data_IF_672921074168
#
_entry.id   IF_672921074168
#
_cell.length_a   1.000
_cell.length_b   1.000
_cell.length_c   1.000
_cell.angle_alpha   90.00
_cell.angle_beta   90.00
_cell.angle_gamma   90.00
#
_symmetry.space_group_name_H-M   'P 1'
#
loop_
_entity.id
_entity.type
_entity.pdbx_description
1 polymer ?
#
# COMPACT_ATOMS: atom_id res chain seq x y z
N UNK A 1 4.21 -65.30 79.64
CA UNK A 1 5.81 -64.63 79.56
C UNK A 1 5.94 -63.55 78.17
N UNK A 2 5.93 -62.91 77.83
CA UNK A 2 6.79 -61.90 76.53
C UNK A 2 5.65 -61.61 75.24
N UNK A 3 5.44 -60.19 75.11
CA UNK A 3 4.23 -60.63 73.88
C UNK A 3 4.93 -60.17 72.29
N UNK A 4 4.59 -60.15 71.38
CA UNK A 4 5.15 -60.13 70.04
C UNK A 4 4.10 -59.20 69.47
N UNK A 5 4.62 -57.82 69.37
CA UNK A 5 4.56 -56.61 68.53
C UNK A 5 3.45 -56.61 66.89
N UNK A 6 2.25 -56.06 66.40
CA UNK A 6 1.85 -55.42 65.97
C UNK A 6 2.85 -54.82 64.82
N UNK A 7 2.92 -55.65 63.27
CA UNK A 7 3.58 -54.50 62.39
C UNK A 7 2.07 -54.18 61.94
N UNK A 8 1.85 -53.05 61.46
CA UNK A 8 1.29 -52.20 60.80
C UNK A 8 1.85 -51.46 59.60
N UNK A 9 1.54 -52.09 58.11
CA UNK A 9 2.06 -51.61 57.28
C UNK A 9 1.32 -50.77 56.65
N UNK A 10 2.35 -49.35 56.36
CA UNK A 10 1.76 -48.23 55.99
C UNK A 10 1.84 -48.21 54.12
N UNK A 11 0.49 -48.56 53.88
CA UNK A 11 0.62 -48.19 52.28
C UNK A 11 1.01 -46.68 51.94
N UNK A 12 1.99 -45.92 51.01
CA UNK A 12 2.03 -44.95 50.73
C UNK A 12 1.54 -44.99 48.96
N UNK A 13 0.50 -44.15 49.39
CA UNK A 13 -0.27 -43.52 47.33
C UNK A 13 0.85 -42.86 47.42
N UNK A 14 1.12 -42.73 45.93
CA UNK A 14 1.49 -41.67 45.03
C UNK A 14 0.92 -40.80 45.15
N UNK A 15 1.66 -39.43 45.37
CA UNK A 15 1.21 -37.88 45.51
C UNK A 15 1.26 -37.33 43.92
N UNK A 16 0.18 -37.59 42.75
CA UNK A 16 0.16 -37.63 41.63
C UNK A 16 0.26 -35.61 41.50
N UNK A 17 1.34 -35.29 41.88
CA UNK A 17 1.83 -33.51 41.22
C UNK A 17 0.95 -33.38 39.84
N UNK A 18 -0.50 -33.06 39.88
CA UNK A 18 -1.19 -32.44 38.72
C UNK A 18 -0.08 -30.51 38.68
N UNK A 19 1.09 -30.79 38.13
CA UNK A 19 1.63 -29.71 37.02
C UNK A 19 0.73 -29.11 36.17
N UNK A 20 -0.12 -28.28 36.61
CA UNK A 20 -0.71 -26.71 35.82
C UNK A 20 -0.37 -26.13 34.84
N UNK A 21 0.07 -26.98 34.08
CA UNK A 21 1.30 -25.91 32.94
C UNK A 21 0.30 -25.09 32.18
N UNK A 22 0.64 -24.02 32.39
CA UNK A 22 -0.18 -22.63 31.65
C UNK A 22 -0.09 -23.32 30.16
N UNK A 23 -1.35 -23.09 30.01
CA UNK A 23 -1.51 -23.22 28.57
C UNK A 23 -1.29 -21.51 28.43
N UNK A 24 -0.27 -21.46 27.46
CA UNK A 24 0.11 -20.53 26.83
C UNK A 24 -0.66 -20.74 25.62
N UNK A 25 -1.67 -19.93 24.67
CA UNK A 25 -2.62 -20.09 24.06
C UNK A 25 -1.66 -20.21 22.51
N UNK A 26 -1.56 -20.73 21.64
CA UNK A 26 -0.99 -20.89 20.31
C UNK A 26 -1.04 -19.00 19.99
N UNK A 27 0.24 -18.35 19.77
CA UNK A 27 0.18 -17.64 19.07
C UNK A 27 -0.90 -17.34 17.83
N UNK A 28 -1.39 -16.78 17.96
CA UNK A 28 -2.47 -16.43 16.62
C UNK A 28 -1.44 -15.82 15.37
N UNK A 29 -2.19 -17.31 14.87
CA UNK A 29 -1.32 -17.30 13.04
C UNK A 29 -1.39 -16.42 12.24
N UNK A 30 -1.16 -15.41 12.63
CA UNK A 30 -1.07 -14.20 11.44
C UNK A 30 -1.41 -14.55 10.27
N UNK A 31 -2.55 -13.86 9.57
CA UNK A 31 -3.31 -14.03 8.41
C UNK A 31 -2.15 -14.46 7.13
N UNK A 32 -1.69 -14.89 6.36
CA UNK A 32 -0.34 -15.55 5.62
C UNK A 32 -0.96 -14.47 3.90
N UNK A 33 -1.94 -13.34 3.85
CA UNK A 33 -1.99 -12.76 3.09
C UNK A 33 -3.09 -11.64 3.67
N UNK A 34 -3.01 -10.68 2.63
CA UNK A 34 -3.26 -8.97 3.21
C UNK A 34 -5.05 -9.16 2.59
N UNK A 35 -6.04 -9.44 3.63
CA UNK A 35 -7.14 -8.77 3.39
C UNK A 35 -7.88 -7.77 3.87
N UNK A 36 -8.41 -7.25 2.29
CA UNK A 36 -10.04 -5.95 1.65
C UNK A 36 -10.59 -5.93 2.73
N UNK A 37 -11.11 -7.06 3.44
CA UNK A 37 -12.50 -6.75 3.96
C UNK A 37 -12.86 -5.09 4.81
N UNK A 38 -13.81 -4.84 4.63
CA UNK A 38 -14.48 -3.54 5.66
C UNK A 38 -14.94 -4.09 6.93
N UNK A 39 -15.55 -5.27 6.83
CA UNK A 39 -16.37 -5.75 8.04
C UNK A 39 -14.88 -7.07 8.54
N UNK A 40 -14.75 -6.46 9.96
CA UNK A 40 -14.28 -6.41 10.82
C UNK A 40 -14.21 -5.99 11.89
N UNK A 41 -13.98 -6.32 13.38
CA UNK A 41 -14.02 -5.49 14.69
C UNK A 41 -12.33 -4.74 13.99
N UNK A 42 -12.82 -3.21 14.06
CA UNK A 42 -11.60 -2.22 14.73
C UNK A 42 -10.66 -3.13 15.47
N UNK A 43 -9.79 -3.80 14.80
CA UNK A 43 -8.39 -4.27 15.59
C UNK A 43 -7.69 -2.95 15.47
N UNK A 44 -7.61 -2.74 16.73
CA UNK A 44 -6.30 -1.49 17.37
C UNK A 44 -4.66 -2.00 16.95
N UNK A 45 -4.37 -1.94 15.58
CA UNK A 45 -3.74 -2.51 14.58
C UNK A 45 -3.91 -2.99 13.29
N UNK A 46 -3.27 -2.93 12.50
CA UNK A 46 -3.21 -3.48 10.98
C UNK A 46 -2.54 -5.25 11.39
N UNK A 47 -3.31 -5.97 10.87
CA UNK A 47 -2.39 -7.01 10.83
C UNK A 47 -0.95 -7.25 10.31
N UNK A 48 -0.29 -8.06 11.03
CA UNK A 48 1.15 -8.63 10.09
C UNK A 48 1.20 -9.26 9.33
N UNK A 49 0.91 -9.11 8.26
CA UNK A 49 1.02 -9.94 6.83
C UNK A 49 2.76 -10.56 6.55
N UNK A 50 2.80 -11.88 6.27
CA UNK A 50 3.85 -12.09 5.66
C UNK A 50 4.51 -11.89 4.70
N UNK A 51 5.90 -11.36 4.33
CA UNK A 51 6.67 -10.18 3.35
C UNK A 51 6.63 -11.83 2.34
N UNK A 52 6.17 -11.74 0.76
CA UNK A 52 6.20 -13.44 0.16
C UNK A 52 7.54 -12.68 -1.05
N UNK A 53 7.60 -11.62 -0.94
CA UNK A 53 9.02 -11.39 -1.59
C UNK A 53 9.54 -9.75 -1.41
N UNK A 54 11.05 -9.34 -1.07
CA UNK A 54 11.54 -8.20 -1.47
C UNK A 54 12.48 -8.15 -2.68
N UNK A 55 12.30 -6.89 -3.11
CA UNK A 55 13.40 -6.62 -4.35
C UNK A 55 14.34 -5.72 -3.89
N UNK A 56 15.21 -5.56 -4.00
CA UNK A 56 16.68 -4.74 -4.18
C UNK A 56 16.26 -3.62 -4.98
N UNK A 57 16.77 -2.21 -4.99
CA UNK A 57 16.76 -1.37 -6.02
C UNK A 57 17.79 -0.73 -5.89
N UNK A 58 18.62 -0.86 -6.90
CA UNK A 58 19.67 -0.21 -7.16
C UNK A 58 19.48 1.45 -7.02
N UNK A 59 17.88 1.75 -8.22
CA UNK A 59 18.04 3.34 -8.41
C UNK A 59 17.17 3.42 -7.73
N UNK A 60 16.77 4.13 -6.75
CA UNK A 60 15.67 5.07 -5.30
C UNK A 60 15.19 6.06 -6.19
N UNK A 61 13.80 6.09 -5.75
CA UNK A 61 13.19 7.48 -6.77
C UNK A 61 12.11 7.91 -4.87
N UNK A 62 11.92 9.34 -5.26
CA UNK A 62 11.04 9.69 -4.46
C UNK A 62 9.83 9.51 -5.24
N UNK A 63 8.99 8.60 -4.93
CA UNK A 63 8.48 8.02 -5.57
C UNK A 63 6.86 8.23 -5.26
N UNK A 64 6.40 8.67 -6.07
CA UNK A 64 4.73 9.48 -5.75
C UNK A 64 3.63 8.83 -6.78
N UNK A 65 4.09 8.09 -7.70
CA UNK A 65 2.69 6.89 -8.07
C UNK A 65 3.70 5.74 -8.68
N UNK A 66 3.07 4.25 -8.11
CA UNK A 66 3.67 3.11 -8.59
C UNK A 66 2.14 2.35 -9.04
N UNK A 67 2.24 1.36 -10.37
CA UNK A 67 1.40 1.23 -10.99
C UNK A 67 1.87 -0.13 -11.50
N UNK A 68 0.82 -1.11 -11.70
CA UNK A 68 0.85 -2.04 -12.94
C UNK A 68 -0.31 -2.27 -13.95
N UNK A 69 0.61 -2.33 -15.01
CA UNK A 69 -0.31 -2.45 -16.18
C UNK A 69 -0.01 -3.52 -16.93
N UNK A 70 -0.34 -4.51 -17.34
CA UNK A 70 0.07 -5.51 -18.28
C UNK A 70 1.34 -6.28 -18.11
N UNK A 71 1.41 -7.07 -16.75
CA UNK A 71 2.57 -7.27 -16.38
C UNK A 71 3.68 -6.48 -16.04
N UNK A 72 3.56 -4.69 -16.65
CA UNK A 72 4.68 -4.55 -16.41
C UNK A 72 4.49 -3.18 -15.09
N UNK A 73 5.56 -2.70 -14.51
CA UNK A 73 5.36 -2.13 -13.57
C UNK A 73 6.07 -0.44 -13.94
N UNK A 74 5.31 0.59 -13.64
CA UNK A 74 5.64 1.76 -13.64
C UNK A 74 5.61 2.21 -12.71
N UNK A 75 6.46 3.75 -12.76
CA UNK A 75 6.68 4.61 -11.29
C UNK A 75 6.61 6.34 -12.06
N UNK A 76 6.03 6.89 -11.22
CA UNK A 76 6.56 8.34 -11.37
C UNK A 76 6.97 8.50 -10.19
N UNK A 77 8.27 9.52 -10.26
CA UNK A 77 8.82 10.15 -9.04
C UNK A 77 9.08 11.57 -9.53
N UNK A 78 9.07 12.22 -7.82
CA UNK A 78 9.11 13.73 -7.91
C UNK A 78 10.16 14.33 -7.35
N UNK A 79 10.22 15.31 -7.11
CA UNK A 79 11.46 16.14 -7.12
C UNK A 79 11.90 16.76 -8.06
N UNK A 80 12.10 18.62 -7.96
CA UNK A 80 12.06 19.46 -8.79
C UNK A 80 12.91 19.24 -9.82
N UNK A 81 13.29 19.01 -10.87
CA UNK A 81 14.65 19.24 -11.64
C UNK A 81 15.22 17.60 -11.53
N UNK A 82 14.42 16.84 -10.69
CA UNK A 82 15.12 15.34 -11.23
C UNK A 82 13.40 14.37 -11.17
N UNK A 83 12.01 14.79 -11.64
CA UNK A 83 11.26 14.06 -11.63
C UNK A 83 11.16 13.43 -12.83
N UNK A 84 10.74 12.48 -12.82
CA UNK A 84 11.06 11.10 -13.66
C UNK A 84 9.55 10.11 -14.07
N UNK A 85 9.45 9.48 -15.47
CA UNK A 85 8.40 8.96 -15.32
C UNK A 85 9.44 7.40 -15.50
N UNK A 86 9.54 6.32 -15.01
CA UNK A 86 10.05 4.69 -15.12
C UNK A 86 9.15 3.46 -15.57
N UNK A 87 9.64 2.79 -16.12
CA UNK A 87 9.51 1.39 -15.99
C UNK A 87 10.49 0.85 -15.49
N UNK A 88 10.00 -0.31 -14.83
CA UNK A 88 10.90 -1.38 -13.70
C UNK A 88 10.77 -2.73 -14.03
N UNK A 89 12.00 -3.69 -13.83
CA UNK A 89 11.79 -4.63 -14.04
C UNK A 89 11.42 -4.87 -12.84
N UNK A 90 10.40 -6.08 -13.19
CA UNK A 90 9.43 -6.65 -12.03
C UNK A 90 9.69 -7.60 -11.25
N UNK A 91 11.30 -8.77 -11.58
CA UNK A 91 11.75 -8.93 -10.56
C UNK A 91 13.02 -8.34 -10.05
N UNK A 92 13.80 -7.75 -11.21
CA UNK A 92 14.74 -7.17 -10.48
C UNK A 92 14.88 -5.64 -10.10
N UNK A 93 13.62 -5.31 -9.86
CA UNK A 93 13.78 -3.49 -9.82
C UNK A 93 14.12 -2.61 -10.59
N UNK A 94 15.23 -3.07 -11.62
CA UNK A 94 16.07 -2.16 -12.26
C UNK A 94 15.25 -1.34 -13.07
N UNK A 95 15.73 -0.28 -13.51
CA UNK A 95 15.21 1.18 -14.58
C UNK A 95 15.36 0.38 -15.88
N UNK A 96 14.20 -0.42 -16.92
CA UNK A 96 14.44 -0.54 -18.31
C UNK A 96 14.37 0.36 -18.80
N UNK A 97 13.48 1.58 -18.77
CA UNK A 97 13.25 2.79 -19.36
C UNK A 97 13.17 4.29 -18.51
N UNK A 98 13.73 4.96 -18.95
CA UNK A 98 12.96 6.26 -18.04
C UNK A 98 12.89 7.48 -19.13
N UNK A 99 11.47 8.53 -18.64
CA UNK A 99 11.83 9.57 -20.03
C UNK A 99 11.83 10.73 -18.17
N UNK A 100 12.84 12.09 -18.20
CA UNK A 100 12.62 13.14 -17.88
C UNK A 100 11.28 14.03 -17.73
N UNK A 101 10.70 14.39 -16.82
CA UNK A 101 9.72 15.61 -17.15
C UNK A 101 10.43 17.22 -17.03
N UNK A 102 9.79 18.18 -17.40
CA UNK A 102 10.31 19.33 -17.13
C UNK A 102 11.18 19.98 -15.77
N UNK A 103 11.97 20.48 -16.01
CA UNK A 103 13.06 20.97 -14.66
C UNK A 103 11.95 21.97 -13.66
N UNK A 104 11.12 22.34 -14.13
CA UNK A 104 9.92 23.23 -13.63
C UNK A 104 9.06 21.92 -12.63
N UNK A 105 8.79 21.20 -13.00
CA UNK A 105 8.05 20.24 -12.75
C UNK A 105 8.13 18.98 -11.60
N UNK A 106 6.83 18.89 -10.74
CA UNK A 106 7.60 17.89 -9.64
C UNK A 106 6.54 16.99 -9.75
N UNK A 107 6.76 15.75 -10.72
CA UNK A 107 5.76 14.70 -10.64
C UNK A 107 5.29 14.04 -9.45
N UNK A 108 4.21 13.66 -9.64
CA UNK A 108 3.37 13.14 -8.66
C UNK A 108 2.71 11.55 -8.83
N UNK A 109 1.51 11.45 -8.38
CA UNK A 109 0.62 9.73 -8.94
C UNK A 109 0.68 9.56 -10.33
N UNK A 110 0.45 9.02 -10.64
CA UNK A 110 0.73 8.25 -12.07
C UNK A 110 -0.38 7.03 -12.27
N UNK A 111 -1.25 6.83 -13.48
CA UNK A 111 -2.12 5.49 -13.84
C UNK A 111 -2.31 5.65 -15.10
N UNK A 112 -2.49 4.11 -15.52
CA UNK A 112 -2.72 4.18 -16.73
C UNK A 112 -4.03 3.96 -17.23
N UNK A 113 -4.67 4.54 -18.31
CA UNK A 113 -6.02 4.13 -19.06
C UNK A 113 -6.06 4.58 -20.81
N UNK A 114 -6.82 3.39 -20.94
CA UNK A 114 -6.44 2.64 -22.53
C UNK A 114 -4.91 2.62 -22.95
N UNK A 115 -3.65 3.75 -23.86
CA UNK A 115 -2.90 3.90 -23.89
C UNK A 115 -2.13 4.68 -23.63
N UNK A 116 -2.41 5.72 -22.41
CA UNK A 116 -1.82 7.08 -21.90
C UNK A 116 -1.44 6.58 -20.42
N UNK A 117 0.05 6.65 -19.94
CA UNK A 117 0.42 6.88 -18.46
C UNK A 117 -0.10 8.33 -18.37
N UNK A 118 -0.93 8.75 -17.47
CA UNK A 118 -1.25 10.20 -17.08
C UNK A 118 -0.22 10.09 -15.85
N UNK A 119 0.21 11.33 -15.69
CA UNK A 119 0.94 11.90 -14.69
C UNK A 119 0.66 12.69 -14.29
N UNK A 120 0.04 13.12 -13.10
CA UNK A 120 -0.28 14.47 -11.94
C UNK A 120 0.89 15.09 -11.59
N UNK A 121 0.68 16.47 -11.25
CA UNK A 121 1.87 17.47 -10.61
C UNK A 121 1.21 18.00 -9.31
N UNK A 122 2.47 18.56 -8.60
CA UNK A 122 2.18 19.16 -7.55
C UNK A 122 2.43 20.73 -8.07
N UNK A 123 1.28 21.74 -7.72
CA UNK A 123 1.63 23.17 -7.56
C UNK A 123 2.01 23.69 -9.27
N UNK A 124 2.25 22.72 -10.31
CA UNK A 124 2.59 23.37 -11.60
C UNK A 124 1.03 23.45 -12.41
N UNK A 125 0.05 22.68 -11.85
CA UNK A 125 -1.76 22.78 -12.54
C UNK A 125 -1.50 22.41 -14.26
N UNK A 126 -0.54 21.39 -13.86
CA UNK A 126 0.06 20.51 -15.66
C UNK A 126 -0.65 19.13 -15.26
N UNK A 127 -1.26 18.39 -15.88
CA UNK A 127 -1.41 17.06 -15.88
C UNK A 127 -0.68 16.19 -17.67
N UNK A 128 0.25 15.55 -17.34
CA UNK A 128 1.02 15.14 -18.29
C UNK A 128 0.55 13.71 -19.56
N UNK A 129 0.30 13.28 -20.68
CA UNK A 129 -0.34 11.82 -20.97
C UNK A 129 0.52 11.50 -21.66
N UNK A 130 1.38 10.18 -21.52
CA UNK A 130 2.97 9.65 -21.85
C UNK A 130 1.70 8.84 -22.99
N UNK A 131 2.80 8.04 -24.02
CA UNK A 131 2.28 6.69 -24.70
C UNK A 131 3.03 5.60 -23.57
N UNK A 132 2.22 5.00 -23.49
CA UNK A 132 2.39 3.56 -22.86
C UNK A 132 3.55 2.90 -22.78
N UNK A 133 3.84 3.01 -24.53
CA UNK A 133 4.98 1.60 -25.34
C UNK A 133 6.04 2.62 -25.86
N UNK A 134 6.23 3.78 -25.90
CA UNK A 134 7.03 4.93 -26.38
C UNK A 134 7.56 5.89 -25.14
N UNK A 135 6.88 5.72 -24.05
CA UNK A 135 6.83 7.17 -23.23
C UNK A 135 7.08 8.07 -23.90
N UNK A 136 6.64 8.85 -25.14
CA UNK A 136 6.37 9.91 -26.20
C UNK A 136 5.51 10.84 -24.99
N UNK A 137 5.85 11.98 -24.90
CA UNK A 137 4.60 12.84 -24.44
C UNK A 137 3.69 13.52 -25.54
N UNK A 138 2.52 12.91 -25.21
CA UNK A 138 1.73 12.81 -26.24
C UNK A 138 0.93 14.13 -26.16
N UNK A 139 0.58 14.57 -25.02
CA UNK A 139 -0.17 15.82 -24.80
C UNK A 139 0.05 15.98 -23.11
N UNK A 140 -0.27 17.68 -23.29
CA UNK A 140 0.01 18.42 -21.54
C UNK A 140 -1.55 18.87 -21.01
N UNK A 141 -2.65 18.55 -20.29
CA UNK A 141 -3.45 19.54 -19.87
C UNK A 141 -2.66 20.31 -18.94
N UNK A 142 -3.91 21.08 -18.23
CA UNK A 142 -4.52 22.05 -17.32
C UNK A 142 -5.54 21.27 -16.62
N UNK A 143 -4.90 21.47 -15.12
CA UNK A 143 -5.78 21.12 -14.13
C UNK A 143 -5.44 22.00 -12.48
N UNK A 144 -6.41 22.36 -12.04
CA UNK A 144 -6.47 24.00 -11.13
C UNK A 144 -5.98 23.54 -9.85
N UNK A 145 -6.09 22.27 -9.75
CA UNK A 145 -5.75 21.86 -8.27
C UNK A 145 -4.47 20.55 -8.48
N UNK A 146 -3.95 20.88 -7.30
CA UNK A 146 -2.85 19.60 -6.49
C UNK A 146 -3.59 18.47 -7.24
N UNK A 147 -2.72 17.44 -7.79
CA UNK A 147 -2.41 15.93 -7.79
C UNK A 147 -1.37 15.39 -7.25
N UNK A 148 -2.06 14.72 -6.11
CA UNK A 148 -1.29 13.64 -5.21
C UNK A 148 -1.02 12.41 -5.58
N UNK A 149 -2.33 11.62 -5.56
CA UNK A 149 -2.33 9.96 -6.01
C UNK A 149 -3.34 10.16 -7.52
N UNK A 150 -3.19 9.25 -8.06
CA UNK A 150 -4.06 8.62 -9.26
C UNK A 150 -3.95 7.33 -9.24
N UNK A 151 -5.68 7.08 -9.42
CA UNK A 151 -5.97 5.72 -9.97
C UNK A 151 -6.96 5.77 -10.84
N UNK A 152 -7.59 4.11 -11.18
CA UNK A 152 -8.79 4.15 -12.31
C UNK A 152 -9.61 2.72 -11.91
N UNK A 153 -10.74 2.91 -12.19
CA UNK A 153 -11.52 1.81 -12.31
C UNK A 153 -11.34 0.83 -13.71
N UNK A 154 -10.55 1.72 -14.13
CA UNK A 154 -11.34 1.65 -15.77
C UNK A 154 -11.72 2.55 -16.93
N UNK A 155 -12.48 3.24 -16.04
CA UNK A 155 -13.46 4.25 -16.69
C UNK A 155 -13.09 5.45 -16.51
N UNK A 156 -12.97 6.14 -14.93
CA UNK A 156 -12.84 7.44 -14.35
C UNK A 156 -11.20 7.38 -13.86
N UNK A 157 -11.01 8.68 -13.68
CA UNK A 157 -9.67 8.93 -13.10
C UNK A 157 -10.43 9.42 -11.58
N UNK A 158 -9.56 8.77 -10.47
CA UNK A 158 -9.77 8.86 -8.78
C UNK A 158 -8.52 9.37 -8.37
N UNK A 159 -8.62 10.77 -7.83
CA UNK A 159 -7.68 11.94 -7.60
C UNK A 159 -7.62 11.80 -5.97
N UNK A 160 -6.77 12.10 -5.66
CA UNK A 160 -6.14 12.70 -3.99
C UNK A 160 -5.37 13.72 -4.42
N UNK A 161 -5.12 14.47 -3.46
CA UNK A 161 -4.98 15.71 -3.12
C UNK A 161 -3.97 16.18 -1.96
N UNK A 162 -4.16 15.22 -0.88
CA UNK A 162 -3.82 15.59 0.25
C UNK A 162 -4.74 15.93 1.24
N UNK A 163 -6.04 16.21 0.78
CA UNK A 163 -7.37 15.79 1.86
C UNK A 163 -7.87 14.87 2.14
N UNK A 164 -9.13 15.08 2.79
CA UNK A 164 -9.97 13.73 2.88
C UNK A 164 -10.64 13.61 1.45
N UNK A 165 -10.95 14.66 0.26
CA UNK A 165 -12.10 14.08 -0.47
C UNK A 165 -11.16 14.01 -1.32
N UNK A 166 -11.69 12.63 -2.53
CA UNK A 166 -11.23 11.75 -3.16
C UNK A 166 -11.92 12.44 -4.51
N UNK A 167 -11.42 12.96 -5.54
CA UNK A 167 -12.23 13.75 -6.99
C UNK A 167 -12.27 13.28 -7.94
N UNK A 168 -13.40 12.54 -8.38
CA UNK A 168 -13.63 11.91 -9.92
C UNK A 168 -13.51 12.87 -11.05
N UNK A 169 -12.85 12.21 -12.07
CA UNK A 169 -12.45 13.18 -13.36
C UNK A 169 -12.56 12.45 -14.33
N UNK A 170 -13.50 13.00 -15.57
CA UNK A 170 -13.17 12.45 -16.60
C UNK A 170 -11.85 12.47 -17.16
N UNK A 171 -11.51 10.93 -17.99
CA UNK A 171 -9.83 11.08 -18.37
C UNK A 171 -10.01 11.52 -19.35
N UNK A 172 -10.51 11.93 -20.59
CA UNK A 172 -10.03 12.40 -21.33
C UNK A 172 -10.20 14.15 -21.62
N UNK A 173 -11.19 15.00 -20.37
CA UNK A 173 -11.38 16.35 -20.64
C UNK A 173 -10.80 17.00 -18.98
N UNK A 174 -10.66 15.56 -18.47
CA UNK A 174 -10.19 15.79 -16.71
C UNK A 174 -11.37 16.94 -16.21
N UNK A 175 -12.44 17.10 -16.52
CA UNK A 175 -13.33 17.66 -15.94
C UNK A 175 -14.45 16.52 -14.63
N UNK A 176 -13.98 17.59 -13.26
CA UNK A 176 -14.78 16.94 -12.54
C UNK A 176 -16.24 16.30 -12.46
N UNK A 177 -16.20 15.22 -12.33
CA UNK A 177 -17.64 14.38 -11.96
C UNK A 177 -18.92 14.26 -10.51
N UNK A 178 -17.47 13.78 -9.24
CA UNK A 178 -17.88 13.85 -8.60
C UNK A 178 -16.80 14.21 -7.55
N UNK A 179 -16.93 14.58 -6.23
CA UNK A 179 -16.55 14.59 -4.62
C UNK A 179 -16.73 13.23 -4.18
N UNK A 180 -15.89 12.47 -2.93
CA UNK A 180 -16.09 11.65 -1.95
C UNK A 180 -15.17 11.64 -1.04
N UNK A 181 -15.82 12.28 0.38
CA UNK A 181 -14.51 12.34 1.23
C UNK A 181 -14.65 10.78 2.08
N UNK A 182 -13.45 10.76 2.30
CA UNK A 182 -13.02 9.58 3.12
C UNK A 182 -13.00 9.42 4.64
N UNK A 183 -13.04 8.18 5.09
CA UNK A 183 -13.27 8.72 6.88
C UNK A 183 -13.23 7.29 7.41
N UNK A 184 -12.52 7.31 8.02
CA UNK A 184 -12.05 6.41 9.15
C UNK A 184 -13.04 6.59 11.01
N UNK A 185 -14.15 5.97 10.80
CA UNK A 185 -15.72 5.97 11.87
C UNK A 185 -15.77 7.06 11.44
N UNK A 186 -16.16 7.64 12.57
CA UNK A 186 -16.75 9.21 12.54
C UNK A 186 -15.60 10.09 12.19
N UNK A 187 -14.62 10.03 12.18
CA UNK A 187 -13.33 10.77 11.59
C UNK A 187 -13.04 10.94 10.28
N UNK A 188 -12.51 12.19 9.56
CA UNK A 188 -12.10 12.28 8.43
C UNK A 188 -10.85 10.77 8.22
N UNK A 189 -10.61 10.95 7.08
CA UNK A 189 -9.15 10.66 6.40
C UNK A 189 -8.05 11.55 5.61
N UNK A 190 -7.88 12.35 6.21
CA UNK A 190 -6.71 13.75 5.97
C UNK A 190 -5.58 12.76 5.37
N UNK A 191 -4.72 13.73 4.63
CA UNK A 191 -3.37 12.91 4.08
C UNK A 191 -3.15 11.91 3.52
N UNK A 192 -4.34 11.53 2.29
CA UNK A 192 -4.82 10.75 1.32
C UNK A 192 -3.55 11.07 0.37
N UNK A 193 -2.62 10.27 -0.07
CA UNK A 193 -1.61 10.28 -1.17
C UNK A 193 -1.71 9.29 -2.38
N UNK A 194 -0.91 8.59 -2.32
CA UNK A 194 -0.86 7.64 -3.30
C UNK A 194 -2.01 6.68 -3.29
N UNK A 195 -2.44 6.19 -4.71
CA UNK A 195 -3.86 5.53 -4.93
C UNK A 195 -3.21 4.41 -5.37
N UNK A 196 -4.40 3.14 -5.15
CA UNK A 196 -4.43 2.32 -6.24
C UNK A 196 -6.05 1.28 -5.85
N UNK A 197 -6.46 0.89 -7.49
CA UNK A 197 -7.84 0.42 -7.15
C UNK A 197 -7.44 -1.19 -7.20
N UNK A 198 -8.36 -1.44 -6.35
CA UNK A 198 -7.55 -3.16 -6.41
C UNK A 198 -9.43 -4.12 -5.93
N UNK A 199 -10.01 -4.21 -6.58
CA UNK A 199 -11.20 -5.15 -6.38
C UNK A 199 -12.28 -4.63 -5.83
N UNK A 200 -12.59 -3.42 -6.28
CA UNK A 200 -13.52 -2.72 -6.25
C UNK A 200 -13.51 -1.70 -5.18
N UNK A 201 -12.24 -1.47 -4.56
CA UNK A 201 -12.02 -0.67 -3.36
C UNK A 201 -10.94 0.49 -3.65
N UNK A 202 -10.66 1.92 -3.28
CA UNK A 202 -9.28 2.17 -3.70
C UNK A 202 -8.89 1.66 -2.16
N UNK A 203 -7.08 1.68 -2.44
CA UNK A 203 -6.30 1.82 -1.55
C UNK A 203 -5.70 3.11 -1.62
N UNK A 204 -5.07 3.89 -0.51
CA UNK A 204 -4.38 4.67 -0.47
C UNK A 204 -3.10 4.90 1.08
N UNK A 205 -1.96 5.24 0.40
CA UNK A 205 -1.00 5.70 1.40
C UNK A 205 -1.48 7.06 2.04
N UNK A 206 -1.48 7.17 3.76
CA UNK A 206 -1.58 8.22 4.24
C UNK A 206 -0.69 9.19 4.90
N UNK A 207 -0.38 10.22 4.07
CA UNK A 207 0.98 11.01 4.46
C UNK A 207 0.83 11.77 5.54
N UNK A 208 1.56 11.85 6.71
CA UNK A 208 3.19 11.37 6.73
C UNK A 208 3.41 9.71 7.43
N UNK A 209 2.09 9.30 7.37
CA UNK A 209 2.46 8.12 8.32
C UNK A 209 2.84 6.95 7.40
N UNK A 210 2.95 5.61 8.12
CA UNK A 210 3.10 4.18 7.18
C UNK A 210 1.78 3.38 7.14
N UNK A 211 0.52 4.29 7.05
CA UNK A 211 -0.57 3.32 7.19
C UNK A 211 -0.91 3.15 5.33
N UNK A 212 -1.77 2.26 5.51
CA UNK A 212 -2.56 1.71 4.21
C UNK A 212 -3.82 1.95 4.13
N UNK A 213 -5.06 2.58 4.04
CA UNK A 213 -6.13 2.05 3.99
C UNK A 213 -6.87 1.63 2.79
N UNK A 214 -7.66 0.90 2.79
CA UNK A 214 -8.99 0.63 2.34
C UNK A 214 -10.37 1.53 1.97
N UNK A 215 -10.53 1.93 1.20
CA UNK A 215 -11.60 2.92 0.97
C UNK A 215 -12.78 2.49 -0.06
N UNK A 216 -14.17 2.11 0.50
CA UNK A 216 -14.86 2.23 -0.02
C UNK A 216 -15.44 3.20 -1.13
N UNK A 217 -15.83 3.10 -2.53
CA UNK A 217 -15.97 4.26 -3.15
C UNK A 217 -17.51 4.76 -3.32
N UNK A 218 -18.38 3.75 -2.87
CA UNK A 218 -19.49 4.28 -2.39
C UNK A 218 -19.85 5.18 -1.77
N UNK A 219 -19.30 4.56 -0.30
CA UNK A 219 -19.46 5.35 0.89
C UNK A 219 -18.34 6.10 1.53
N UNK A 220 -17.22 6.14 0.71
CA UNK A 220 -16.06 6.99 1.56
C UNK A 220 -15.47 6.05 2.95
N UNK A 221 -16.08 5.01 3.30
CA UNK A 221 -15.87 4.52 4.65
C UNK A 221 -14.70 3.65 4.45
N UNK A 222 -13.80 4.06 5.21
CA UNK A 222 -12.33 3.51 5.04
C UNK A 222 -11.90 2.65 6.08
N UNK A 223 -11.32 1.23 6.10
CA UNK A 223 -10.46 0.54 7.42
C UNK A 223 -9.06 0.73 6.45
N UNK A 224 -7.76 0.59 7.93
CA UNK A 224 -6.67 0.84 7.66
C UNK A 224 -6.20 -1.12 7.60
N UNK A 225 -5.93 -1.45 6.17
CA UNK A 225 -5.53 -2.81 6.04
C UNK A 225 -4.06 -3.30 6.26
N UNK A 226 -2.64 -2.40 6.27
CA UNK A 226 -1.84 -2.44 6.25
C UNK A 226 -0.92 -1.26 6.89
N UNK A 227 0.13 -1.58 7.75
CA UNK A 227 1.54 -0.55 8.28
C UNK A 227 2.40 -1.16 8.07
N UNK A 228 3.42 -0.28 7.32
CA UNK A 228 4.95 -0.63 6.55
C UNK A 228 5.80 -0.32 8.14
N UNK A 229 5.49 -0.58 9.09
CA UNK A 229 6.31 0.34 10.46
C UNK A 229 7.20 -0.74 10.67
N UNK A 230 6.60 -1.88 10.15
CA UNK A 230 7.95 -3.40 10.95
C UNK A 230 8.73 -3.12 9.83
N UNK A 231 8.88 -3.11 8.38
CA UNK A 231 9.63 -2.95 6.89
C UNK A 231 10.56 -1.65 6.86
N UNK A 232 10.50 -0.75 7.98
CA UNK A 232 11.58 0.69 8.01
C UNK A 232 12.98 -0.41 8.47
N UNK A 233 12.95 -0.99 9.00
CA UNK A 233 14.15 -2.29 9.51
C UNK A 233 14.82 -2.63 8.44
N UNK A 234 14.43 -2.66 7.14
CA UNK A 234 14.37 -3.29 6.45
C UNK A 234 15.17 -2.53 4.96
N UNK A 235 14.34 -1.22 4.89
CA UNK A 235 14.87 -0.30 4.20
C UNK A 235 15.91 0.32 4.18
N UNK A 236 16.92 0.89 3.58
CA UNK A 236 17.87 1.94 3.56
C UNK A 236 16.82 3.27 3.13
N UNK A 237 16.16 3.86 4.27
CA UNK A 237 15.69 5.47 3.83
C UNK A 237 16.42 6.16 4.92
N UNK A 238 16.69 7.71 3.86
CA UNK A 238 17.41 8.66 4.56
C UNK A 238 16.63 8.96 5.63
N UNK A 239 17.16 9.31 7.15
CA UNK A 239 16.15 9.43 7.71
C UNK A 239 15.25 11.16 7.92
N UNK A 240 15.00 11.72 6.72
CA UNK A 240 13.90 12.64 6.20
C UNK A 240 12.90 12.01 6.70
N UNK A 241 11.80 13.10 7.36
CA UNK A 241 10.34 13.34 7.35
C UNK A 241 9.53 12.93 6.54
N UNK A 242 10.17 13.02 4.85
CA UNK A 242 9.22 12.88 3.69
C UNK A 242 9.65 11.49 3.08
N UNK A 243 10.74 10.76 4.04
CA UNK A 243 10.63 9.41 3.10
C UNK A 243 9.71 8.44 3.58
N UNK A 244 8.43 8.47 3.91
CA UNK A 244 7.37 7.41 4.21
C UNK A 244 7.40 6.77 2.93
N UNK A 245 5.86 5.69 3.45
CA UNK A 245 5.82 4.80 2.56
C UNK A 245 4.86 5.66 1.91
N UNK A 246 5.21 5.39 0.35
CA UNK A 246 4.35 5.60 -0.93
C UNK A 246 4.53 4.95 -2.08
N UNK A 247 3.11 4.65 -3.10
CA UNK A 247 3.16 3.81 -3.73
C UNK A 247 2.66 2.71 -3.59
N UNK A 248 1.92 1.95 -3.97
CA UNK A 248 0.58 1.03 -4.44
C UNK A 248 0.56 0.75 -5.73
N UNK A 249 1.03 -0.93 -6.12
CA UNK A 249 0.80 -1.11 -6.85
C UNK A 249 0.01 -2.24 -7.37
N UNK A 250 -0.93 -3.04 -8.03
CA UNK A 250 -2.03 -4.21 -8.04
C UNK A 250 -1.68 -5.18 -9.35
N UNK A 251 -0.79 -5.92 -8.78
CA UNK A 251 -0.85 -6.87 -10.52
C UNK A 251 -2.02 -7.88 -10.35
N UNK A 252 -2.89 -7.42 -10.88
CA UNK A 252 -4.05 -8.20 -11.10
C UNK A 252 -3.91 -9.94 -11.27
N UNK A 253 -2.80 -10.60 -12.41
CA UNK A 253 -2.46 -11.44 -12.81
C UNK A 253 -2.69 -12.57 -11.67
N UNK A 254 -1.49 -12.30 -10.63
CA UNK A 254 -1.47 -12.69 -9.34
C UNK A 254 -2.13 -12.57 -8.56
N UNK A 255 -2.33 -11.29 -8.34
CA UNK A 255 -3.57 -11.17 -7.09
C UNK A 255 -2.60 -10.81 -5.82
N UNK A 256 -1.47 -10.00 -6.36
CA UNK A 256 -0.23 -9.30 -4.99
C UNK A 256 -0.53 -7.99 -5.39
N UNK A 257 0.23 -7.20 -4.11
CA UNK A 257 0.11 -5.72 -4.09
C UNK A 257 1.57 -5.58 -3.73
N UNK A 258 1.87 -4.51 -4.19
CA UNK A 258 3.25 -4.40 -4.49
C UNK A 258 3.46 -2.98 -3.60
N UNK A 259 4.32 -2.88 -2.84
CA UNK A 259 4.75 -1.62 -2.01
C UNK A 259 5.53 -1.01 -1.58
N UNK A 260 6.00 0.15 -1.72
CA UNK A 260 7.47 0.84 -1.94
C UNK A 260 7.42 2.19 -1.14
N UNK A 261 8.75 3.10 -0.97
CA UNK A 261 8.52 4.21 -0.51
C UNK A 261 9.59 5.20 -1.07
N UNK A 262 9.04 6.51 -0.46
CA UNK A 262 10.14 7.57 -0.94
C UNK A 262 11.47 7.71 -0.48
N UNK A 263 12.46 7.37 -1.57
CA UNK A 263 13.93 6.60 -1.44
C UNK A 263 14.17 5.62 -1.04
N UNK A 264 12.93 4.52 -1.43
CA UNK A 264 13.41 3.15 -0.27
C UNK A 264 13.95 2.42 -1.38
N UNK A 265 15.08 2.00 -0.87
CA UNK A 265 15.87 0.71 -2.01
C UNK A 265 14.90 -0.56 -1.85
N UNK A 266 14.07 -0.87 -1.68
CA UNK A 266 12.69 -2.47 -1.54
C UNK A 266 11.70 -1.86 -1.96
N UNK A 267 11.17 -2.70 -2.92
CA UNK A 267 9.80 -2.89 -3.20
C UNK A 267 9.85 -4.41 -2.53
N UNK A 268 8.35 -4.52 -2.10
CA UNK A 268 7.63 -5.88 -0.77
C UNK A 268 6.55 -5.64 -1.46
N UNK A 269 6.18 -7.51 -2.25
CA UNK A 269 5.37 -8.01 -2.67
C UNK A 269 4.73 -8.39 -1.28
N UNK A 270 3.20 -8.33 -1.46
CA UNK A 270 2.37 -9.01 -0.21
C UNK A 270 1.03 -9.57 -1.57
N UNK A 271 0.47 -11.39 -0.93
CA UNK A 271 -0.42 -11.66 -1.91
C UNK A 271 -1.70 -10.82 -0.86
N UNK A 272 -2.74 -11.23 -1.60
CA UNK A 272 -4.28 -10.95 -1.09
C UNK A 272 -4.52 -12.37 -0.57
N UNK A 273 -5.68 -12.12 0.00
CA UNK A 273 -6.14 -13.23 0.76
C UNK A 273 -7.27 -13.82 -0.48
N UNK A 274 -7.40 -14.92 -0.48
CA UNK A 274 -8.69 -15.54 -1.47
C UNK A 274 -10.09 -14.72 -0.75
N UNK A 275 -11.12 -14.57 -1.57
CA UNK A 275 -12.16 -14.08 -0.94
C UNK A 275 -12.97 -15.51 -0.72
N UNK A 276 -13.25 -15.18 0.47
CA UNK A 276 -14.19 -16.79 1.48
C UNK A 276 -15.37 -16.37 -0.01
N UNK A 277 -15.51 -17.85 -0.52
CA UNK A 277 -16.54 -18.41 -1.27
C UNK A 277 -17.86 -18.29 -0.72
#
# INVERSE_FOLDING_TARGET
MVPRALFVAILALPLALFLTGCHVSPAEAYPACLNLSLSGPTQSGAPSIPLAQAIERKSRGFTQGLLFHDGRLFESTGLMGSSELRELNTETGEIERSVKMPSDVFGEGAVVIDRFIIVGTWKSNRVFFYDVDTFELIKEMHYPDDIWGLTTDGEVLIVSNGTQTLTTLNPRSLEIQKKLDAKKGASPLVGINELEWVEGKILANVWPTNDVYAIDYASGSSVKIFNAQRYLSEVQHSGDRDNVLNGIAYDQDNRRLLFTGKNWDRLFYFSLCDNAK
#
